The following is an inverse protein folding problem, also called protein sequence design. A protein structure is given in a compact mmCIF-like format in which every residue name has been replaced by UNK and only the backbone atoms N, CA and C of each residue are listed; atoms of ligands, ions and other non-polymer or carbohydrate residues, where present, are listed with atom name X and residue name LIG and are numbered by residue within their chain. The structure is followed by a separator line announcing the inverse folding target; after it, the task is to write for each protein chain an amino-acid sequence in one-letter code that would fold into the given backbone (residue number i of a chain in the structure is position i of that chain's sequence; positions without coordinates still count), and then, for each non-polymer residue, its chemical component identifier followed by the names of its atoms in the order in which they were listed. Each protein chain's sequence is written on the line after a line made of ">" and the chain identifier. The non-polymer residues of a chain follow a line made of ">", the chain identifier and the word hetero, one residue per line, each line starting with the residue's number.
data_IF_940371772190
#
_entry.id   IF_940371772190
#
_cell.length_a   1.000
_cell.length_b   1.000
_cell.length_c   1.000
_cell.angle_alpha   90.00
_cell.angle_beta   90.00
_cell.angle_gamma   90.00
#
_symmetry.space_group_name_H-M   'P 1'
#
loop_
_entity.id
_entity.type
_entity.pdbx_description
1 polymer ?
#
# COMPACT_ATOMS: atom_id res chain seq x y z
N UNK A 1 -24.62 -1.79 -12.70
CA UNK A 1 -23.82 -1.32 -14.02
C UNK A 1 -22.43 -1.55 -13.14
N UNK A 2 -21.87 -2.50 -11.75
CA UNK A 2 -20.92 -3.12 -11.91
C UNK A 2 -20.59 -4.27 -12.45
N UNK A 3 -21.55 -4.86 -12.94
CA UNK A 3 -21.53 -6.47 -13.40
C UNK A 3 -20.67 -6.97 -14.91
N UNK A 4 -20.89 -5.64 -15.81
CA UNK A 4 -20.45 -5.80 -17.34
C UNK A 4 -19.05 -5.60 -17.55
N UNK A 5 -18.06 -5.16 -16.68
CA UNK A 5 -16.77 -5.24 -16.86
C UNK A 5 -16.23 -6.31 -16.59
N UNK A 6 -16.50 -7.00 -15.83
CA UNK A 6 -16.15 -8.71 -14.90
C UNK A 6 -16.49 -9.51 -15.85
N UNK A 7 -16.90 -9.60 -17.00
CA UNK A 7 -16.76 -11.08 -17.80
C UNK A 7 -15.59 -11.40 -18.47
N UNK A 8 -14.57 -10.66 -18.59
CA UNK A 8 -13.35 -10.86 -18.64
C UNK A 8 -12.18 -11.86 -17.27
N UNK A 9 -12.48 -11.99 -16.59
CA UNK A 9 -12.26 -12.09 -14.96
C UNK A 9 -12.28 -13.44 -14.78
N UNK A 10 -10.83 -14.08 -14.60
CA UNK A 10 -11.04 -15.43 -14.22
C UNK A 10 -11.89 -16.06 -13.16
N UNK A 11 -11.21 -15.43 -11.92
CA UNK A 11 -12.44 -15.98 -10.82
C UNK A 11 -13.76 -15.24 -11.18
N UNK A 12 -13.98 -14.91 -12.25
CA UNK A 12 -15.66 -14.59 -12.47
C UNK A 12 -16.72 -15.23 -13.83
N UNK A 13 -15.49 -15.69 -14.23
CA UNK A 13 -15.78 -16.51 -15.66
C UNK A 13 -16.51 -17.79 -15.39
N UNK A 14 -17.56 -18.02 -15.90
CA UNK A 14 -18.48 -19.00 -15.48
C UNK A 14 -17.94 -20.51 -16.25
N UNK A 15 -16.81 -20.29 -17.45
CA UNK A 15 -16.50 -21.64 -18.35
C UNK A 15 -15.01 -21.76 -17.54
N UNK A 16 -14.34 -21.28 -16.92
CA UNK A 16 -12.89 -21.28 -16.20
C UNK A 16 -12.77 -20.44 -14.89
N UNK A 17 -14.05 -21.01 -14.27
CA UNK A 17 -13.74 -20.12 -12.92
C UNK A 17 -12.56 -21.16 -11.83
N UNK A 18 -12.11 -20.95 -11.44
CA UNK A 18 -11.34 -21.05 -10.25
C UNK A 18 -12.61 -21.63 -8.78
N UNK A 19 -12.46 -22.67 -9.25
CA UNK A 19 -13.57 -23.45 -7.75
C UNK A 19 -13.00 -22.92 -6.33
N UNK A 20 -13.57 -22.11 -5.98
CA UNK A 20 -12.90 -21.41 -4.32
C UNK A 20 -14.46 -22.92 -3.94
N UNK A 21 -13.62 -23.72 -2.53
CA UNK A 21 -14.23 -25.18 -2.53
C UNK A 21 -15.27 -24.54 -1.20
N UNK A 22 -14.87 -23.22 -0.76
CA UNK A 22 -15.76 -22.97 0.53
C UNK A 22 -16.38 -21.98 0.36
N UNK A 23 -17.15 -21.07 -1.13
CA UNK A 23 -17.45 -20.21 -1.62
C UNK A 23 -17.37 -19.77 -2.94
N UNK A 24 -18.68 -19.20 -3.25
CA UNK A 24 -19.23 -18.61 -4.48
C UNK A 24 -17.99 -17.67 -5.16
N UNK A 25 -17.19 -17.84 -5.92
CA UNK A 25 -15.83 -16.92 -6.74
C UNK A 25 -16.37 -15.47 -7.02
N UNK A 26 -17.13 -15.72 -7.68
CA UNK A 26 -18.31 -14.26 -8.46
C UNK A 26 -18.39 -13.44 -7.05
N UNK A 27 -19.29 -14.30 -6.21
CA UNK A 27 -19.94 -13.61 -5.01
C UNK A 27 -18.74 -12.95 -3.77
N UNK A 28 -17.75 -13.84 -3.91
CA UNK A 28 -16.26 -13.36 -3.30
C UNK A 28 -15.48 -12.07 -3.62
N UNK A 29 -15.60 -12.08 -5.12
CA UNK A 29 -15.30 -11.31 -5.67
C UNK A 29 -15.33 -9.58 -5.83
N UNK A 30 -17.10 -10.23 -6.10
CA UNK A 30 -17.83 -8.74 -5.65
C UNK A 30 -17.78 -8.34 -4.03
N UNK A 31 -18.12 -8.96 -3.23
CA UNK A 31 -18.06 -8.62 -2.02
C UNK A 31 -16.73 -7.69 -1.20
N UNK A 32 -15.32 -8.30 -2.38
CA UNK A 32 -13.81 -7.53 -2.01
C UNK A 32 -14.12 -6.10 -2.68
N UNK A 33 -14.94 -6.27 -3.63
CA UNK A 33 -14.80 -4.84 -4.71
C UNK A 33 -15.88 -3.94 -3.75
N UNK A 34 -16.80 -4.56 -3.23
CA UNK A 34 -17.96 -3.74 -2.51
C UNK A 34 -17.23 -3.17 -1.44
N UNK A 35 -16.18 -3.66 -0.98
CA UNK A 35 -15.40 -3.19 0.51
C UNK A 35 -14.56 -2.67 -0.05
N UNK A 36 -13.79 -2.97 -0.47
CA UNK A 36 -12.30 -1.77 -1.15
C UNK A 36 -13.10 -0.39 -2.02
N UNK A 37 -13.88 -0.28 -2.88
CA UNK A 37 -15.00 1.07 -3.30
C UNK A 37 -15.46 1.64 -2.25
N UNK A 38 -15.77 0.97 -1.30
CA UNK A 38 -16.70 1.42 0.39
C UNK A 38 -16.17 3.04 0.51
N UNK A 39 -16.86 4.17 0.61
CA UNK A 39 -16.75 5.45 1.10
C UNK A 39 -16.17 5.67 2.21
N UNK A 40 -16.68 4.83 2.76
CA UNK A 40 -16.42 4.65 4.36
C UNK A 40 -14.66 4.87 4.49
N UNK A 41 -13.83 3.97 3.78
CA UNK A 41 -12.63 3.88 3.43
C UNK A 41 -11.96 4.93 2.91
N UNK A 42 -12.61 5.88 1.78
CA UNK A 42 -12.29 6.68 0.98
C UNK A 42 -11.60 8.44 2.05
N UNK A 43 -10.43 8.04 1.64
CA UNK A 43 -9.77 10.05 2.13
C UNK A 43 -10.23 10.86 0.75
N UNK A 44 -10.29 12.45 0.54
CA UNK A 44 -9.97 13.16 -0.17
C UNK A 44 -9.19 13.95 0.17
N UNK A 45 -8.22 14.25 -1.35
CA UNK A 45 -6.71 14.55 -1.29
C UNK A 45 -6.27 15.75 -0.60
N UNK A 46 -7.77 16.83 0.02
CA UNK A 46 -6.91 17.64 0.76
C UNK A 46 -7.25 17.68 1.88
N UNK A 47 -7.40 16.13 2.96
CA UNK A 47 -7.73 16.40 4.00
C UNK A 47 -7.05 16.55 5.33
N UNK A 48 -5.41 17.08 5.00
CA UNK A 48 -4.73 17.62 5.83
C UNK A 48 -5.13 19.13 5.79
N UNK A 49 -5.82 19.90 4.90
CA UNK A 49 -6.69 21.50 5.04
C UNK A 49 -7.30 21.69 6.50
N UNK A 50 -8.39 20.59 6.61
CA UNK A 50 -9.03 20.69 8.11
C UNK A 50 -7.96 20.24 9.19
N UNK A 51 -6.30 20.19 8.82
CA UNK A 51 -5.90 19.93 9.75
C UNK A 51 -4.51 20.58 9.68
N UNK A 52 -4.31 22.46 9.89
CA UNK A 52 -2.91 23.54 9.52
C UNK A 52 -2.05 22.91 10.13
N UNK A 53 -1.76 22.44 11.17
CA UNK A 53 -0.57 22.21 11.74
C UNK A 53 -0.12 20.70 11.50
N UNK A 54 -0.39 19.95 10.84
CA UNK A 54 0.27 18.92 10.31
C UNK A 54 0.30 19.01 9.01
N UNK A 55 1.48 18.90 8.51
CA UNK A 55 2.24 18.86 6.70
C UNK A 55 2.12 17.75 6.23
N UNK A 56 2.14 17.44 4.82
CA UNK A 56 2.69 16.37 4.01
C UNK A 56 3.74 15.97 4.47
N UNK A 57 4.71 16.87 4.73
CA UNK A 57 6.36 16.19 5.58
C UNK A 57 5.85 15.49 6.32
N UNK A 58 5.36 15.70 7.34
CA UNK A 58 5.14 15.25 8.58
C UNK A 58 4.95 13.83 8.51
N UNK A 59 3.26 13.67 7.65
CA UNK A 59 2.97 12.91 7.57
C UNK A 59 3.53 11.61 7.08
N UNK A 60 4.84 12.41 6.03
CA UNK A 60 5.75 10.91 5.34
C UNK A 60 6.52 10.22 6.22
N UNK A 61 7.61 11.41 7.05
CA UNK A 61 8.35 11.64 8.41
C UNK A 61 7.44 10.27 9.72
N UNK A 62 6.22 10.20 9.58
CA UNK A 62 6.12 9.39 10.81
C UNK A 62 5.68 8.30 10.22
N UNK A 63 5.19 8.23 8.44
CA UNK A 63 5.24 6.63 8.07
C UNK A 63 6.14 6.34 7.71
N UNK A 64 7.29 6.50 7.49
CA UNK A 64 9.11 6.04 7.35
C UNK A 64 9.40 5.61 9.01
N UNK A 65 9.02 6.45 10.39
CA UNK A 65 9.23 5.68 11.55
C UNK A 65 8.44 4.63 11.90
N UNK A 66 6.97 4.45 11.39
CA UNK A 66 5.90 3.12 11.67
C UNK A 66 6.84 2.39 10.75
N UNK A 67 7.12 2.29 9.37
CA UNK A 67 7.76 1.18 8.87
C UNK A 67 9.04 0.41 9.59
N UNK A 68 10.43 1.75 10.09
CA UNK A 68 11.09 0.81 11.10
C UNK A 68 10.65 0.47 12.41
N UNK A 69 9.91 0.96 13.04
CA UNK A 69 9.42 0.13 14.35
C UNK A 69 8.63 -1.25 13.64
N UNK A 70 7.80 -1.11 12.50
CA UNK A 70 7.36 -2.32 12.17
C UNK A 70 8.31 -3.52 11.83
N UNK A 71 9.84 -3.36 11.47
CA UNK A 71 10.41 -4.10 11.52
C UNK A 71 11.08 -4.80 12.30
N UNK A 72 11.74 -3.33 13.43
CA UNK A 72 11.98 -4.07 14.48
C UNK A 72 11.66 -5.17 15.78
N UNK A 73 10.16 -4.74 15.81
CA UNK A 73 9.26 -5.24 16.06
C UNK A 73 8.45 -6.53 15.69
N UNK A 74 9.02 -6.85 14.11
CA UNK A 74 9.10 -7.90 13.41
C UNK A 74 7.56 -8.08 13.02
N UNK A 75 6.75 -7.32 12.88
CA UNK A 75 5.24 -6.65 12.57
C UNK A 75 4.93 -7.06 10.88
N UNK A 76 3.97 -7.82 10.80
CA UNK A 76 3.20 -8.05 9.44
C UNK A 76 3.65 -6.85 8.41
N UNK A 77 3.60 -7.10 7.12
CA UNK A 77 3.50 -5.55 6.50
C UNK A 77 2.08 -5.40 6.13
N UNK A 78 0.97 -6.41 6.67
CA UNK A 78 -0.61 -5.77 6.27
C UNK A 78 -0.76 -5.12 7.88
N UNK A 79 0.21 -5.44 9.00
CA UNK A 79 -0.40 -4.72 9.79
C UNK A 79 0.14 -3.16 9.51
N UNK A 80 1.33 -2.75 8.93
CA UNK A 80 1.83 -1.30 8.86
C UNK A 80 1.20 -0.91 7.56
N UNK A 81 0.24 -1.51 6.72
CA UNK A 81 -0.19 -1.18 5.66
C UNK A 81 -2.16 -0.86 6.61
N UNK A 82 -2.25 -1.60 7.20
CA UNK A 82 -3.14 -1.25 8.36
C UNK A 82 -3.34 0.02 9.12
N UNK A 83 -2.10 0.12 9.95
CA UNK A 83 -1.59 1.47 10.89
C UNK A 83 -2.05 2.46 9.69
N UNK A 84 -1.64 2.89 8.67
CA UNK A 84 -1.06 3.56 7.75
C UNK A 84 -2.90 4.24 7.51
N UNK A 85 -3.61 3.40 7.20
CA UNK A 85 -4.67 3.63 6.54
C UNK A 85 -5.91 3.99 7.31
N UNK A 86 -5.79 3.51 9.38
CA UNK A 86 -6.57 4.12 10.31
C UNK A 86 -6.10 5.64 10.68
N UNK A 87 -4.55 5.89 10.23
CA UNK A 87 -4.20 6.86 10.27
C UNK A 87 -4.53 7.91 9.19
N UNK A 88 -4.84 7.73 8.09
CA UNK A 88 -5.06 8.68 7.13
C UNK A 88 -6.86 8.88 7.33
N UNK A 89 -7.56 7.82 7.99
CA UNK A 89 -8.95 7.66 7.75
C UNK A 89 -9.44 8.73 9.09
N UNK A 90 -8.64 8.87 10.30
CA UNK A 90 -8.87 9.32 11.52
C UNK A 90 -8.70 11.18 10.89
N UNK A 91 -7.65 11.37 10.23
CA UNK A 91 -7.34 12.59 9.78
C UNK A 91 -8.36 13.09 8.83
N UNK A 92 -9.03 11.93 7.65
CA UNK A 92 -10.43 12.29 6.82
C UNK A 92 -11.49 12.75 7.81
N UNK A 93 -11.51 12.18 8.81
CA UNK A 93 -12.67 12.40 9.67
C UNK A 93 -12.73 13.20 11.41
N UNK A 94 -11.63 13.52 11.35
CA UNK A 94 -11.80 14.79 12.31
C UNK A 94 -10.81 16.11 11.81
N UNK A 95 -10.72 16.97 12.95
CA UNK A 95 -10.44 18.50 12.16
C UNK A 95 -9.25 18.77 13.20
N UNK A 96 -8.46 19.48 13.24
CA UNK A 96 -7.43 20.40 14.38
C UNK A 96 -6.72 19.54 14.73
N UNK A 97 -6.18 18.23 14.46
CA UNK A 97 -5.51 17.54 15.22
C UNK A 97 -4.08 18.41 15.94
N UNK A 98 -3.84 18.35 17.29
CA UNK A 98 -2.11 19.26 17.49
C UNK A 98 -1.16 18.78 16.88
N UNK A 99 -0.08 19.83 16.77
CA UNK A 99 0.98 18.51 16.49
C UNK A 99 1.68 17.81 17.44
N UNK A 100 1.59 17.80 18.63
CA UNK A 100 2.26 17.09 19.58
C UNK A 100 1.00 15.87 19.69
N UNK A 101 -0.18 15.36 19.20
CA UNK A 101 -0.52 14.22 19.22
C UNK A 101 -0.44 13.38 18.01
N UNK A 102 0.22 14.00 17.16
CA UNK A 102 0.50 13.34 16.07
C UNK A 102 1.33 11.92 15.83
N UNK A 103 2.27 11.84 16.64
CA UNK A 103 2.56 10.42 16.91
C UNK A 103 2.10 9.67 17.88
N UNK A 104 1.54 10.45 18.96
CA UNK A 104 0.43 9.52 19.31
C UNK A 104 -0.65 8.67 18.69
N UNK A 105 -1.28 9.23 17.62
CA UNK A 105 -1.74 9.13 16.46
C UNK A 105 -1.23 7.96 15.66
N UNK A 106 -0.34 7.87 15.51
CA UNK A 106 0.56 6.63 14.48
C UNK A 106 0.82 5.38 15.37
N UNK A 107 1.30 5.77 16.98
CA UNK A 107 2.16 4.53 17.31
C UNK A 107 0.64 4.04 18.04
N UNK A 108 -0.61 4.64 18.38
CA UNK A 108 -2.00 4.28 18.67
C UNK A 108 -1.97 3.31 17.73
N UNK A 109 -2.16 3.75 16.31
CA UNK A 109 -2.92 3.09 14.67
C UNK A 109 -2.07 1.79 14.75
N UNK A 110 -0.70 1.89 14.74
CA UNK A 110 0.06 0.81 14.91
C UNK A 110 -0.24 -0.17 16.10
N UNK A 111 -0.64 0.02 16.87
CA UNK A 111 -1.20 -0.81 18.73
C UNK A 111 -2.51 -1.60 18.06
N UNK A 112 -3.43 -0.47 17.37
CA UNK A 112 -4.54 -1.46 17.09
C UNK A 112 -4.82 -2.13 16.12
N UNK A 113 -3.84 -1.87 14.91
CA UNK A 113 -3.37 -2.77 13.56
C UNK A 113 -2.60 -4.27 14.28
N UNK A 114 -1.73 -4.08 15.01
CA UNK A 114 -1.04 -5.23 15.76
C UNK A 114 -1.91 -6.28 16.68
N UNK A 115 -3.23 -5.66 17.15
CA UNK A 115 -4.59 -6.13 17.87
C UNK A 115 -4.92 -7.17 16.99
N UNK A 116 -4.96 -6.74 15.79
CA UNK A 116 -5.84 -7.14 14.85
C UNK A 116 -5.31 -7.96 13.69
N UNK A 117 -3.86 -8.25 13.44
CA UNK A 117 -3.44 -8.25 13.04
C UNK A 117 -2.55 -9.92 13.22
N UNK A 118 -1.76 -9.16 14.12
CA UNK A 118 -0.78 -10.31 15.30
C UNK A 118 -1.31 -11.37 16.02
N UNK A 119 -1.17 -12.81 15.84
CA UNK A 119 -0.96 -13.55 16.82
C UNK A 119 -0.76 -13.31 17.91
N UNK A 120 0.60 -12.43 18.12
CA UNK A 120 1.42 -12.49 19.46
C UNK A 120 1.88 -11.03 19.14
N UNK A 121 0.91 -9.87 19.54
CA UNK A 121 0.82 -8.26 19.30
C UNK A 121 1.96 -8.05 20.20
N UNK A 122 2.93 -7.13 20.14
CA UNK A 122 3.63 -6.68 20.71
C UNK A 122 2.58 -5.66 22.34
N UNK A 123 3.50 -5.74 23.22
CA UNK A 123 2.73 -5.23 25.07
C UNK A 123 2.67 -3.70 24.67
N UNK A 124 1.74 -2.98 25.50
CA UNK A 124 1.43 -1.54 25.09
C UNK A 124 2.51 -1.00 25.85
N UNK A 125 3.35 -1.34 26.62
CA UNK A 125 4.56 -0.83 27.24
C UNK A 125 5.55 -0.83 26.14
N UNK A 126 5.75 -1.63 24.90
CA UNK A 126 6.83 -1.69 24.04
C UNK A 126 6.66 -0.79 23.65
N UNK A 127 5.17 -0.31 22.82
CA UNK A 127 4.35 0.47 21.87
C UNK A 127 4.85 2.26 22.87
N UNK A 128 4.78 2.32 24.58
CA UNK A 128 4.99 3.67 24.80
C UNK A 128 6.55 3.74 25.24
N UNK A 129 7.16 2.52 25.28
CA UNK A 129 9.04 3.04 24.84
C UNK A 129 9.40 2.99 23.60
N UNK A 130 8.97 2.27 22.55
CA UNK A 130 9.71 2.75 20.85
C UNK A 130 9.25 4.34 20.85
N UNK A 131 8.35 5.37 21.69
CA UNK A 131 8.50 6.49 21.26
C UNK A 131 9.31 6.96 22.61
N UNK A 132 10.71 6.60 23.64
CA UNK A 132 10.95 7.26 24.42
C UNK A 132 10.36 7.90 25.59
N UNK A 133 9.24 7.17 25.49
CA UNK A 133 7.96 7.32 26.49
C UNK A 133 7.43 8.92 26.35
N UNK A 134 7.52 9.62 25.13
CA UNK A 134 6.36 10.55 24.89
C UNK A 134 5.36 9.98 24.94
N UNK A 135 4.73 8.71 24.60
CA UNK A 135 3.37 8.95 24.73
C UNK A 135 3.79 8.21 25.53
N UNK A 136 2.48 8.03 26.59
CA UNK A 136 2.36 7.25 28.09
C UNK A 136 0.94 6.10 27.66
N UNK A 137 1.12 4.95 28.01
CA UNK A 137 0.18 4.10 28.42
C UNK A 137 -0.98 4.16 28.25
N UNK A 138 -1.31 5.30 29.06
CA UNK A 138 -2.52 6.18 29.56
C UNK A 138 -3.20 6.49 27.90
N UNK A 139 -2.17 7.68 27.51
CA UNK A 139 -2.19 8.36 26.19
C UNK A 139 -2.42 7.44 24.94
N UNK A 140 -2.11 6.45 24.87
CA UNK A 140 -2.65 5.01 23.85
C UNK A 140 -3.51 4.48 24.16
N UNK A 141 -3.92 4.04 25.26
CA UNK A 141 -5.46 3.74 25.37
C UNK A 141 -6.69 4.97 25.22
N UNK A 142 -6.25 6.05 25.42
CA UNK A 142 -7.14 7.44 25.46
C UNK A 142 -7.78 7.67 23.83
N UNK A 143 -6.29 7.72 22.97
CA UNK A 143 -6.08 7.90 21.89
C UNK A 143 -6.75 6.54 21.11
N UNK A 144 -6.70 5.13 21.43
CA UNK A 144 -7.23 4.37 20.89
C UNK A 144 -9.07 4.17 20.52
N UNK A 145 -9.35 4.64 22.28
CA UNK A 145 -10.83 4.96 21.77
C UNK A 145 -11.33 5.82 21.31
N UNK A 146 -10.47 6.82 21.04
CA UNK A 146 -10.78 8.31 20.60
C UNK A 146 -10.65 7.69 18.46
N UNK A 147 -9.68 6.82 18.34
CA UNK A 147 -9.46 6.42 17.03
C UNK A 147 -10.48 5.14 16.96
N UNK A 148 -10.80 4.18 17.46
CA UNK A 148 -11.97 3.53 17.24
C UNK A 148 -13.39 4.42 16.97
N UNK A 149 -13.45 5.44 17.81
CA UNK A 149 -15.39 6.03 17.39
C UNK A 149 -14.72 6.98 16.01
N UNK A 150 -13.66 7.52 15.31
CA UNK A 150 -13.49 7.98 14.58
C UNK A 150 -13.71 6.81 13.60
N UNK A 151 -13.21 5.84 13.56
CA UNK A 151 -13.63 5.37 12.41
C UNK A 151 -14.83 4.60 12.24
N UNK A 152 -15.30 4.67 13.37
CA UNK A 152 -17.09 4.11 13.33
C UNK A 152 -16.49 2.52 13.16
N UNK A 153 -15.71 1.85 14.11
CA UNK A 153 -15.15 0.28 14.17
C UNK A 153 -14.91 0.02 13.02
N UNK A 154 -15.21 0.56 11.33
CA UNK A 154 -14.56 0.15 10.36
C UNK A 154 -12.82 0.13 10.35
N UNK A 155 -12.31 -1.11 10.94
CA UNK A 155 -11.13 -1.22 10.91
C UNK A 155 -10.06 -2.37 10.28
N UNK A 156 -11.33 -2.88 9.09
CA UNK A 156 -10.81 -4.12 8.18
C UNK A 156 -10.75 -4.00 7.18
N UNK A 157 -9.99 -2.81 6.20
CA UNK A 157 -9.83 -2.30 4.99
C UNK A 157 -9.12 -3.17 4.61
N UNK A 158 -9.33 -3.45 2.56
CA UNK A 158 -8.56 -4.42 2.17
C UNK A 158 -7.24 -3.68 1.25
N UNK A 159 -6.08 -3.89 2.10
CA UNK A 159 -5.12 -3.03 1.99
C UNK A 159 -4.57 -3.30 0.53
N UNK A 160 -3.40 -2.24 0.22
CA UNK A 160 -2.59 -2.96 -1.26
C UNK A 160 -2.10 -3.87 -1.33
N UNK A 161 -1.16 -4.39 0.26
CA UNK A 161 -0.66 -5.81 0.08
C UNK A 161 -1.46 -6.54 0.25
N UNK A 162 -2.67 -6.75 0.81
CA UNK A 162 -3.35 -7.85 0.68
C UNK A 162 -4.00 -8.31 -1.10
N UNK A 163 -4.20 -7.32 -1.67
CA UNK A 163 -4.56 -7.14 -3.13
C UNK A 163 -3.10 -7.64 -3.72
N UNK A 164 -1.93 -7.36 -3.48
CA UNK A 164 -1.04 -8.14 -4.40
C UNK A 164 -0.96 -9.08 -4.23
N UNK A 165 -1.11 -9.81 -2.64
CA UNK A 165 -1.26 -11.40 -2.33
C UNK A 165 -2.35 -11.53 -3.43
N UNK A 166 -3.70 -11.75 -3.44
CA UNK A 166 -4.96 -12.07 -4.17
C UNK A 166 -4.00 -11.77 -5.85
N UNK A 167 -4.04 -11.11 -5.99
CA UNK A 167 -3.42 -11.24 -7.60
C UNK A 167 -2.12 -11.78 -8.31
N UNK A 168 -1.16 -12.11 -7.13
CA UNK A 168 -0.45 -13.12 -7.70
C UNK A 168 -0.77 -14.55 -7.38
N UNK A 169 -1.64 -14.75 -6.41
CA UNK A 169 -2.54 -15.88 -6.23
C UNK A 169 -2.76 -16.15 -7.19
N UNK A 170 -3.93 -16.03 -7.96
CA UNK A 170 -4.87 -15.72 -8.60
C UNK A 170 -3.97 -16.22 -10.43
N UNK A 171 -2.86 -15.23 -10.41
CA UNK A 171 -2.07 -15.68 -11.50
C UNK A 171 -1.31 -16.92 -11.42
N UNK A 172 -0.91 -17.68 -10.74
CA UNK A 172 -0.78 -19.00 -10.04
C UNK A 172 -1.58 -19.76 -10.05
N UNK A 173 -2.53 -19.98 -9.79
CA UNK A 173 -3.84 -20.23 -10.10
C UNK A 173 -4.38 -20.38 -11.36
N UNK A 174 -4.16 -20.00 -12.21
CA UNK A 174 -3.99 -19.79 -13.16
C UNK A 174 -3.34 -20.29 -14.13
N UNK A 175 -1.99 -20.38 -13.81
CA UNK A 175 -1.08 -20.88 -14.63
C UNK A 175 -0.79 -22.44 -14.03
N UNK A 176 -1.34 -22.89 -13.17
CA UNK A 176 -1.48 -24.14 -12.75
C UNK A 176 -2.75 -25.22 -13.66
N UNK A 177 -3.87 -23.99 -13.66
CA UNK A 177 -4.94 -24.72 -15.01
C UNK A 177 -4.76 -25.05 -15.57
N UNK A 178 -4.06 -24.29 -16.69
CA UNK A 178 -3.71 -23.81 -17.91
C UNK A 178 -2.38 -25.27 -18.22
N UNK A 179 -1.93 -25.25 -17.42
CA UNK A 179 -0.61 -26.53 -17.33
C UNK A 179 -1.35 -27.48 -16.95
N UNK A 180 -2.35 -28.33 -16.65
CA UNK A 180 -3.07 -29.28 -16.08
C UNK A 180 -4.48 -29.87 -17.02
N UNK A 181 -4.21 -28.45 -17.79
CA UNK A 181 -5.32 -29.32 -18.90
C UNK A 181 -4.53 -29.67 -20.32
N UNK A 182 -3.78 -29.74 -19.96
CA UNK A 182 -2.98 -30.67 -21.02
C UNK A 182 -2.79 -31.95 -20.55
N UNK A 183 -3.18 -31.80 -19.11
CA UNK A 183 -3.25 -33.65 -19.22
C UNK A 183 -4.33 -34.39 -18.28
N UNK A 184 -5.33 -34.32 -19.04
CA UNK A 184 -6.95 -34.86 -18.70
C UNK A 184 -7.29 -36.09 -18.43
N UNK A 185 -5.90 -37.03 -18.16
CA UNK A 185 -6.34 -38.49 -17.86
C UNK A 185 -6.08 -38.79 -16.32
N UNK A 186 -5.53 -38.04 -15.37
CA UNK A 186 -5.49 -38.06 -14.08
C UNK A 186 -6.72 -37.83 -13.02
N UNK A 187 -7.58 -36.70 -13.65
CA UNK A 187 -8.35 -36.10 -12.50
C UNK A 187 -9.54 -36.72 -11.81
N UNK A 188 -9.98 -37.73 -12.60
CA UNK A 188 -11.35 -38.63 -12.10
C UNK A 188 -10.88 -38.80 -11.28
N UNK A 189 -9.55 -39.77 -10.47
CA UNK A 189 -9.40 -40.26 -9.75
C UNK A 189 -8.78 -39.76 -8.72
N UNK A 190 -8.60 -38.62 -8.54
CA UNK A 190 -7.65 -38.13 -7.07
C UNK A 190 -8.97 -37.01 -6.98
N UNK A 191 -10.11 -36.83 -7.22
CA UNK A 191 -10.81 -35.61 -6.24
C UNK A 191 -11.73 -36.72 -5.22
N UNK A 192 -11.99 -37.94 -5.50
CA UNK A 192 -12.79 -38.68 -4.70
C UNK A 192 -12.07 -39.33 -3.74
N UNK A 193 -10.63 -38.69 -3.21
CA UNK A 193 -10.00 -38.86 -2.23
C UNK A 193 -9.40 -38.02 -1.49
N UNK A 194 -9.78 -37.25 -1.33
CA UNK A 194 -9.19 -35.91 -0.51
C UNK A 194 -10.13 -35.23 0.57
N UNK A 195 -10.03 -35.07 1.83
CA UNK A 195 -10.72 -34.88 2.52
C UNK A 195 -10.56 -32.91 2.66
N UNK A 196 -12.25 -32.41 3.04
CA UNK A 196 -12.59 -31.21 2.75
C UNK A 196 -11.29 -30.31 3.25
N UNK A 197 -10.33 -30.74 3.76
CA UNK A 197 -9.20 -29.94 4.89
C UNK A 197 -8.30 -29.62 3.70
N UNK A 198 -7.93 -30.90 3.63
CA UNK A 198 -6.47 -31.02 2.48
C UNK A 198 -6.69 -30.35 0.92
N UNK A 199 -8.21 -29.95 0.85
CA UNK A 199 -8.42 -29.26 -0.56
C UNK A 199 -8.54 -28.22 -0.24
N UNK A 200 -8.46 -27.68 1.09
CA UNK A 200 -8.42 -26.37 1.86
C UNK A 200 -7.40 -25.91 1.64
N UNK A 201 -6.48 -26.68 2.41
CA UNK A 201 -4.52 -26.57 2.46
C UNK A 201 -4.17 -25.90 1.06
N UNK A 202 -4.42 -27.45 0.24
CA UNK A 202 -4.00 -27.07 -1.01
C UNK A 202 -4.24 -25.88 -2.52
N UNK A 203 -5.70 -24.90 -1.89
CA UNK A 203 -6.36 -24.21 -2.68
C UNK A 203 -5.77 -22.88 -2.16
N UNK A 204 -5.32 -22.62 -1.02
CA UNK A 204 -5.64 -21.20 -0.46
C UNK A 204 -3.87 -21.08 0.36
N UNK A 205 -3.09 -20.03 -1.04
CA UNK A 205 -2.02 -19.27 -0.35
C UNK A 205 -0.80 -20.77 -0.43
N UNK A 206 -0.79 -21.64 0.44
CA UNK A 206 0.13 -22.52 0.60
C UNK A 206 1.33 -23.08 -0.40
N UNK A 207 0.91 -22.93 -1.70
CA UNK A 207 1.65 -23.43 -2.85
C UNK A 207 1.97 -22.56 -3.55
N UNK A 208 1.74 -21.07 -3.21
CA UNK A 208 2.55 -20.45 -4.28
C UNK A 208 3.40 -19.30 -4.28
N UNK A 209 3.78 -19.27 -2.25
CA UNK A 209 4.76 -18.92 -1.78
C UNK A 209 6.08 -19.74 -1.83
N UNK A 210 6.04 -20.97 -2.29
CA UNK A 210 7.59 -21.69 -2.85
C UNK A 210 8.01 -21.16 -4.05
N UNK A 211 7.27 -20.29 -4.93
CA UNK A 211 7.56 -19.64 -6.51
C UNK A 211 8.99 -18.56 -5.96
N UNK A 212 10.03 -18.54 -6.90
CA UNK A 212 10.71 -17.53 -6.39
C UNK A 212 10.27 -16.23 -7.37
N UNK A 213 9.73 -16.57 -8.26
CA UNK A 213 9.10 -15.59 -9.20
C UNK A 213 8.00 -14.96 -8.57
N UNK A 214 6.97 -15.71 -7.82
CA UNK A 214 6.48 -15.28 -6.86
C UNK A 214 7.19 -13.79 -5.45
N UNK A 215 7.55 -14.66 -4.33
CA UNK A 215 8.16 -13.97 -3.76
C UNK A 215 9.43 -12.38 -4.10
N UNK A 216 9.98 -12.64 -5.21
CA UNK A 216 10.50 -11.60 -5.77
C UNK A 216 9.53 -10.52 -6.29
N UNK A 217 8.73 -10.65 -7.16
CA UNK A 217 7.12 -9.88 -7.62
C UNK A 217 6.81 -9.32 -6.30
N UNK A 218 6.25 -9.90 -5.43
CA UNK A 218 5.85 -9.64 -3.90
C UNK A 218 6.59 -8.86 -3.00
N UNK A 219 7.91 -8.84 -3.30
CA UNK A 219 9.49 -8.07 -2.45
C UNK A 219 9.21 -6.86 -3.01
N UNK A 220 9.06 -6.86 -4.62
CA UNK A 220 9.51 -5.47 -5.35
C UNK A 220 8.34 -4.49 -5.49
N UNK A 221 7.14 -5.32 -5.39
CA UNK A 221 5.54 -4.39 -5.19
C UNK A 221 5.45 -4.19 -4.24
N UNK A 222 5.99 -4.51 -2.80
CA UNK A 222 5.80 -4.40 -1.76
C UNK A 222 6.41 -3.26 -1.35
N UNK A 223 7.80 -2.89 -1.61
CA UNK A 223 8.77 -1.79 -1.28
C UNK A 223 8.49 -0.73 -1.97
N UNK A 224 7.71 -0.86 -3.48
CA UNK A 224 7.50 0.07 -4.17
C UNK A 224 6.19 0.69 -3.49
N UNK A 225 4.95 -0.31 -3.16
CA UNK A 225 3.89 0.21 -2.40
C UNK A 225 4.18 1.23 -1.06
N UNK A 226 5.32 0.90 -0.20
CA UNK A 226 5.47 1.39 1.11
C UNK A 226 6.45 2.47 0.81
N UNK A 227 7.28 2.90 -0.59
CA UNK A 227 7.58 4.11 -0.86
C UNK A 227 6.64 4.89 -1.29
N UNK A 228 5.58 4.57 -2.02
CA UNK A 228 4.39 5.12 -2.46
C UNK A 228 3.40 5.90 -1.25
N UNK A 229 3.55 4.82 -0.17
CA UNK A 229 2.59 5.66 1.06
C UNK A 229 3.02 6.41 1.92
N UNK A 230 4.46 7.06 1.68
CA UNK A 230 4.98 8.06 1.98
C UNK A 230 4.73 9.21 1.09
N UNK A 231 3.72 9.31 -0.22
CA UNK A 231 3.03 10.12 -0.62
C UNK A 231 1.41 10.21 0.03
N UNK A 232 1.47 11.65 0.22
CA UNK A 232 -0.28 12.20 0.22
C UNK A 232 -1.05 11.61 -0.74
N UNK A 233 -0.92 11.50 -1.97
CA UNK A 233 -1.61 11.17 -3.20
C UNK A 233 -1.78 9.57 -3.01
N UNK A 234 -0.84 8.85 -2.09
CA UNK A 234 -1.54 7.32 -2.27
C UNK A 234 -3.03 7.24 -1.63
N UNK A 235 -3.41 7.90 -0.60
CA UNK A 235 -4.81 7.99 0.24
C UNK A 235 -5.66 8.16 -1.34
N UNK A 236 -5.48 8.39 -2.48
CA UNK A 236 -6.86 9.06 -3.35
C UNK A 236 -6.86 7.75 -4.14
N UNK A 237 -6.06 6.89 -4.27
CA UNK A 237 -6.40 5.62 -5.64
C UNK A 237 -6.47 4.63 -4.74
N UNK A 238 -7.38 3.91 -5.36
CA UNK A 238 -8.07 2.69 -4.62
C UNK A 238 -6.90 1.40 -4.47
N UNK A 239 -6.94 0.79 -3.10
CA UNK A 239 -5.94 -0.47 -2.57
C UNK A 239 -5.55 -1.21 -4.13
N UNK A 240 -6.67 -2.02 -4.99
CA UNK A 240 -6.71 -2.98 -6.24
C UNK A 240 -6.33 -2.02 -6.85
N UNK A 241 -6.02 -0.91 -7.58
CA UNK A 241 -5.38 -0.42 -8.63
C UNK A 241 -4.32 0.09 -8.26
N UNK A 242 -3.09 0.27 -6.68
CA UNK A 242 -2.00 0.21 -6.57
C UNK A 242 -1.56 -0.67 -6.48
N UNK A 243 -2.17 -2.19 -6.18
CA UNK A 243 -1.58 -3.14 -6.56
C UNK A 243 -1.50 -3.62 -7.68
N UNK A 244 -2.25 -3.21 -8.55
CA UNK A 244 -2.32 -4.26 -10.07
C UNK A 244 -1.12 -3.30 -10.54
N UNK A 245 -1.00 -2.09 -10.60
CA UNK A 245 -0.09 -0.69 -10.93
C UNK A 245 1.51 -1.41 -10.51
N UNK A 246 1.42 -1.47 -9.32
CA UNK A 246 2.68 -2.20 -8.74
C UNK A 246 3.31 -3.39 -9.19
N UNK A 247 2.47 -4.35 -9.50
CA UNK A 247 2.94 -5.27 -10.41
C UNK A 247 3.11 -5.12 -11.78
N UNK A 248 2.45 -4.68 -12.56
CA UNK A 248 2.55 -4.41 -14.10
C UNK A 248 3.73 -3.44 -14.10
N UNK A 249 4.47 -2.51 -13.01
CA UNK A 249 5.57 -2.01 -13.43
C UNK A 249 7.15 -3.16 -13.27
N UNK A 250 6.56 -4.22 -12.58
CA UNK A 250 7.77 -4.99 -12.48
C UNK A 250 7.66 -6.06 -13.60
N UNK A 251 6.24 -6.65 -13.93
CA UNK A 251 6.34 -7.86 -15.23
C UNK A 251 5.21 -6.74 -15.78
N UNK A 252 5.75 -6.43 -17.03
CA UNK A 252 4.90 -5.87 -18.20
C UNK A 252 3.73 -6.63 -19.16
N UNK A 253 3.99 -8.16 -19.20
CA UNK A 253 3.76 -9.04 -19.93
C UNK A 253 2.49 -9.91 -18.56
N UNK A 254 2.01 -9.44 -17.68
CA UNK A 254 1.29 -9.62 -16.71
C UNK A 254 0.16 -9.90 -17.12
N UNK A 255 -1.27 -10.55 -17.44
CA UNK A 255 -2.60 -10.83 -17.76
C UNK A 255 -3.43 -10.11 -16.74
N UNK A 256 -2.89 -8.74 -16.53
CA UNK A 256 -3.76 -8.05 -15.47
C UNK A 256 -5.34 -7.77 -15.73
N UNK A 257 -6.26 -7.96 -17.11
CA UNK A 257 -7.59 -7.77 -17.31
C UNK A 257 -7.96 -8.91 -17.01
N UNK A 258 -6.85 -10.17 -17.37
CA UNK A 258 -7.97 -11.78 -16.79
C UNK A 258 -7.34 -11.59 -15.10
N UNK A 259 -6.98 -10.96 -14.38
CA UNK A 259 -6.55 -11.29 -13.19
C UNK A 259 -7.43 -10.47 -12.07
N UNK A 260 -7.37 -9.04 -12.94
CA UNK A 260 -7.96 -8.14 -12.14
C UNK A 260 -9.23 -7.36 -12.50
N UNK A 261 -9.45 -7.68 -14.35
CA UNK A 261 -10.88 -7.15 -14.75
C UNK A 261 -10.50 -5.59 -14.91
N UNK A 262 -9.57 -4.95 -14.80
CA UNK A 262 -9.02 -3.19 -15.04
C UNK A 262 -8.60 -3.94 -16.61
N UNK A 263 -8.96 -2.51 -17.17
CA UNK A 263 -8.03 -1.79 -18.68
C UNK A 263 -6.87 -1.64 -18.01
N UNK A 264 -5.85 -1.52 -19.47
CA UNK A 264 -4.88 -0.21 -19.43
C UNK A 264 -5.29 1.50 -18.83
N UNK A 265 -6.56 1.70 -19.43
CA UNK A 265 -6.82 2.99 -19.28
C UNK A 265 -7.52 3.33 -17.60
N UNK A 266 -7.88 1.94 -16.96
CA UNK A 266 -8.13 2.40 -15.78
C UNK A 266 -7.10 2.37 -14.96
N UNK A 267 -5.93 2.00 -15.43
CA UNK A 267 -4.64 1.34 -14.80
C UNK A 267 -3.91 3.13 -14.97
N UNK A 268 -3.83 3.58 -15.96
CA UNK A 268 -2.72 4.44 -16.47
C UNK A 268 -2.20 5.91 -15.89
N UNK A 269 -3.76 6.45 -14.76
CA UNK A 269 -3.07 7.41 -14.41
C UNK A 269 -2.25 6.80 -13.12
N UNK A 270 -2.61 5.96 -12.35
CA UNK A 270 -2.20 5.39 -11.41
C UNK A 270 -0.65 5.09 -11.45
N UNK A 271 -0.56 4.30 -12.60
CA UNK A 271 0.84 4.36 -13.22
C UNK A 271 1.48 4.93 -13.68
N UNK A 272 1.36 5.93 -14.23
CA UNK A 272 2.09 7.46 -14.64
C UNK A 272 2.62 8.09 -13.00
N UNK A 273 1.62 8.00 -12.25
CA UNK A 273 1.89 8.68 -10.76
C UNK A 273 2.66 7.97 -10.03
N UNK A 274 2.71 6.34 -9.81
CA UNK A 274 3.49 5.84 -9.63
C UNK A 274 5.02 5.20 -10.03
N UNK A 275 5.39 5.94 -11.48
CA UNK A 275 6.64 5.54 -12.66
C UNK A 275 7.82 6.13 -11.93
N UNK A 276 7.63 7.63 -10.95
CA UNK A 276 8.90 8.10 -10.98
C UNK A 276 9.36 7.34 -9.68
N UNK A 277 8.64 6.67 -9.11
CA UNK A 277 8.60 5.70 -7.59
C UNK A 277 9.38 4.51 -7.73
N UNK A 278 9.10 3.74 -9.28
CA UNK A 278 9.58 2.73 -9.63
C UNK A 278 10.93 3.11 -10.04
N UNK A 279 11.21 4.46 -10.97
CA UNK A 279 12.65 4.74 -11.47
C UNK A 279 13.48 4.86 -10.48
N UNK A 280 13.11 5.60 -9.03
CA UNK A 280 14.53 5.65 -8.19
C UNK A 280 14.58 4.31 -7.42
N UNK A 281 13.80 3.41 -7.45
CA UNK A 281 13.86 2.07 -6.29
C UNK A 281 14.47 1.03 -7.76
N UNK A 282 14.45 1.17 -8.60
CA UNK A 282 15.24 0.62 -9.82
C UNK A 282 16.50 1.17 -9.99
N UNK A 283 16.81 2.13 -10.00
CA UNK A 283 18.14 2.74 -10.37
C UNK A 283 18.65 2.27 -8.44
N UNK A 284 18.27 2.09 -7.72
CA UNK A 284 18.82 2.06 -6.14
C UNK A 284 19.16 0.46 -6.44
N UNK A 285 18.45 -0.41 -6.69
CA UNK A 285 18.87 -2.03 -7.22
C UNK A 285 20.03 -2.04 -7.76
N UNK A 286 20.05 -1.51 -9.03
CA UNK A 286 20.98 -1.53 -10.04
C UNK A 286 22.25 -1.30 -8.50
N UNK A 287 22.60 -0.37 -8.24
CA UNK A 287 23.47 0.17 -7.94
C UNK A 287 23.94 -0.63 -6.53
N UNK A 288 23.20 -1.55 -6.03
CA UNK A 288 23.32 -2.35 -4.64
C UNK A 288 23.78 -4.09 -5.16
N UNK A 289 23.35 -4.11 -6.44
CA UNK A 289 24.25 -5.59 -6.72
C UNK A 289 25.28 -6.45 -6.93
N UNK A 290 26.15 -5.17 -5.81
CA UNK A 290 27.41 -5.69 -5.54
C UNK A 290 27.67 -6.18 -3.59
N UNK A 291 26.51 -6.27 -3.49
CA UNK A 291 25.78 -7.10 -1.84
C UNK A 291 24.47 -7.56 -1.48
N UNK A 292 24.96 -9.11 -1.67
CA UNK A 292 24.04 -10.26 -1.41
C UNK A 292 24.37 -11.05 -0.68
N UNK A 293 23.49 -10.13 0.68
CA UNK A 293 22.92 -11.02 1.31
C UNK A 293 21.50 -11.93 1.08
N UNK A 294 21.66 -13.00 1.43
CA UNK A 294 20.65 -14.18 1.33
C UNK A 294 20.00 -14.05 2.46
N UNK A 295 18.57 -13.76 2.47
CA UNK A 295 17.56 -13.97 3.67
C UNK A 295 16.20 -15.30 3.52
N UNK A 296 16.32 -15.90 4.59
CA UNK A 296 15.41 -17.24 3.99
C UNK A 296 13.76 -16.83 4.06
N UNK A 297 13.29 -17.40 2.82
CA UNK A 297 12.32 -16.82 2.10
C UNK A 297 11.13 -16.94 2.23
N UNK A 298 10.53 -17.78 3.46
CA UNK A 298 9.49 -18.26 3.61
C UNK A 298 8.48 -18.09 5.06
N UNK A 299 9.03 -17.10 5.71
CA UNK A 299 8.19 -15.92 6.97
C UNK A 299 8.41 -14.98 6.45
N UNK A 300 9.89 -14.61 5.90
CA UNK A 300 10.37 -12.83 5.93
C UNK A 300 9.60 -11.84 4.72
N UNK A 301 9.21 -12.53 3.69
CA UNK A 301 8.01 -11.54 2.76
C UNK A 301 7.41 -11.42 3.60
N UNK A 302 6.32 -11.87 4.61
CA UNK A 302 5.09 -11.33 5.00
C UNK A 302 5.77 -10.01 6.60
N UNK A 303 6.87 -9.95 6.47
CA UNK A 303 7.12 -9.05 7.78
C UNK A 303 7.66 -7.73 7.17
N UNK A 304 6.98 -6.76 7.98
CA UNK A 304 7.57 -5.13 7.24
C UNK A 304 9.50 -5.07 7.54
N UNK A 305 10.02 -4.45 6.60
CA UNK A 305 11.62 -4.39 6.26
C UNK A 305 11.60 -3.07 5.96
N UNK A 306 12.37 -2.44 6.70
CA UNK A 306 12.81 -1.17 6.39
C UNK A 306 13.64 -1.06 5.07
N UNK A 307 13.20 -1.27 4.18
CA UNK A 307 14.14 -0.92 2.69
C UNK A 307 14.08 0.15 1.81
N UNK A 308 13.14 1.01 2.44
CA UNK A 308 12.94 2.28 1.94
C UNK A 308 13.51 3.56 2.77
N UNK A 309 13.84 4.87 2.44
CA UNK A 309 13.99 5.90 2.99
C UNK A 309 13.93 7.20 2.94
N UNK A 310 13.40 8.19 3.38
CA UNK A 310 13.13 9.58 3.29
C UNK A 310 13.97 10.34 2.17
N UNK A 311 15.47 9.47 1.83
CA UNK A 311 16.20 10.02 0.88
C UNK A 311 15.84 9.69 -0.54
N UNK A 312 15.32 8.36 -0.51
CA UNK A 312 14.56 8.19 -1.87
C UNK A 312 13.79 8.23 -2.00
N UNK A 313 12.69 8.86 -1.38
CA UNK A 313 11.69 9.77 -1.29
C UNK A 313 11.68 11.28 -1.98
N UNK A 314 12.60 11.73 -1.59
CA UNK A 314 13.29 13.35 -1.70
C UNK A 314 13.60 13.27 -3.30
N UNK A 315 14.26 12.15 -3.47
CA UNK A 315 15.12 11.96 -5.19
C UNK A 315 13.71 11.60 -5.90
N UNK A 316 12.48 11.17 -5.57
CA UNK A 316 11.36 10.76 -6.43
C UNK A 316 10.54 12.21 -6.83
N UNK A 317 10.57 13.17 -5.59
CA UNK A 317 10.36 14.68 -5.61
C UNK A 317 11.05 15.41 -6.65
N UNK A 318 12.67 15.11 -6.74
CA UNK A 318 13.58 16.28 -7.71
C UNK A 318 13.51 15.36 -9.10
N UNK A 319 12.94 13.96 -9.60
CA UNK A 319 12.28 13.31 -10.90
C UNK A 319 11.25 14.13 -11.14
N UNK A 320 10.16 14.01 -10.34
CA UNK A 320 9.04 14.88 -10.76
C UNK A 320 9.68 16.41 -11.25
N UNK A 321 10.46 17.22 -9.68
CA UNK A 321 10.74 18.62 -10.44
C UNK A 321 11.09 19.02 -11.93
N UNK A 322 12.45 17.46 -11.97
CA UNK A 322 12.73 17.67 -13.44
C UNK A 322 11.96 17.34 -14.81
N UNK A 323 11.59 17.13 -14.60
CA UNK A 323 9.98 16.13 -15.43
C UNK A 323 9.39 17.72 -16.16
N UNK A 324 8.85 18.01 -14.62
CA UNK A 324 7.98 19.07 -14.76
C UNK A 324 8.73 20.42 -15.58
N UNK A 325 10.25 20.55 -15.71
CA UNK A 325 10.88 21.88 -15.59
C UNK A 325 11.12 21.53 -17.15
N UNK A 326 11.61 20.62 -17.42
CA UNK A 326 11.70 19.90 -19.08
C UNK A 326 10.41 20.13 -19.51
N UNK A 327 9.20 20.08 -19.40
CA UNK A 327 7.66 19.89 -19.97
C UNK A 327 8.00 21.75 -20.00
N UNK A 328 7.94 22.38 -19.08
CA UNK A 328 7.47 23.85 -18.81
C UNK A 328 8.46 24.58 -19.64
N UNK A 329 9.37 24.19 -20.40
CA UNK A 329 10.80 24.78 -21.03
C UNK A 329 10.54 24.41 -22.64
N UNK A 330 9.52 23.28 -23.24
CA UNK A 330 8.61 23.36 -23.88
C UNK A 330 7.31 23.91 -23.88
N UNK A 331 7.07 25.46 -24.74
CA UNK A 331 5.98 26.01 -24.78
C UNK A 331 4.56 24.74 -25.22
N UNK A 332 4.73 24.46 -26.49
CA UNK A 332 3.42 23.57 -26.83
C UNK A 332 3.10 22.54 -26.14
N UNK A 333 3.74 21.99 -24.59
CA UNK A 333 3.56 20.83 -23.75
C UNK A 333 3.04 21.32 -22.48
N UNK A 334 2.80 22.22 -22.31
CA UNK A 334 2.31 22.97 -21.00
C UNK A 334 1.17 22.57 -20.45
N UNK A 335 -0.07 22.04 -21.56
CA UNK A 335 -1.27 21.24 -21.14
C UNK A 335 -0.96 19.99 -20.84
N UNK A 336 -0.25 19.13 -21.01
CA UNK A 336 0.56 18.34 -20.57
C UNK A 336 0.79 17.72 -19.21
N UNK A 337 1.27 19.00 -18.25
CA UNK A 337 0.90 18.97 -17.21
C UNK A 337 -0.38 18.47 -16.15
N UNK A 338 -1.70 19.43 -16.82
CA UNK A 338 -2.88 18.93 -16.57
C UNK A 338 -3.38 17.35 -16.76
N UNK A 339 -2.46 16.12 -17.27
CA UNK A 339 -2.46 14.61 -17.34
C UNK A 339 -2.11 14.29 -15.73
N UNK A 340 -0.91 15.37 -14.90
CA UNK A 340 0.04 14.70 -14.10
C UNK A 340 -0.96 14.71 -12.82
N UNK A 341 -1.17 13.81 -12.07
CA UNK A 341 -2.00 14.49 -10.42
C UNK A 341 -1.21 15.28 -9.45
N UNK A 342 -0.08 14.64 -9.61
CA UNK A 342 1.18 15.49 -8.58
C UNK A 342 1.40 16.79 -9.04
N UNK A 343 1.21 17.20 -10.34
CA UNK A 343 1.76 18.46 -10.99
C UNK A 343 1.36 19.57 -9.99
N UNK A 344 -0.05 19.42 -9.56
CA UNK A 344 -0.99 20.71 -8.92
C UNK A 344 -0.21 20.46 -7.68
N UNK A 345 0.09 19.02 -7.06
CA UNK A 345 0.62 19.24 -5.32
C UNK A 345 2.29 19.46 -5.35
N UNK A 346 2.87 19.33 -6.13
CA UNK A 346 3.93 19.78 -6.13
C UNK A 346 4.77 21.09 -6.46
N UNK A 347 3.66 21.74 -6.85
CA UNK A 347 3.49 23.23 -6.75
C UNK A 347 3.36 23.77 -5.62
N UNK A 348 2.26 23.25 -5.14
CA UNK A 348 1.93 23.94 -3.60
C UNK A 348 2.76 23.34 -3.02
N UNK A 349 3.41 21.98 -2.24
CA UNK A 349 4.62 21.88 -2.12
C UNK A 349 5.97 23.17 -2.01
N UNK A 350 6.19 23.34 -3.13
CA UNK A 350 7.27 24.31 -3.34
C UNK A 350 7.05 25.81 -2.95
N UNK A 351 5.54 26.30 -2.97
CA UNK A 351 5.13 27.40 -2.30
C UNK A 351 5.13 27.30 -0.78
N UNK A 352 4.69 26.02 -0.42
CA UNK A 352 4.77 25.60 0.97
C UNK A 352 6.29 26.11 1.74
N UNK A 353 7.05 25.26 0.82
CA UNK A 353 8.25 24.86 0.88
C UNK A 353 9.27 26.59 1.37
N UNK A 354 8.97 27.18 0.30
CA UNK A 354 9.42 28.84 0.24
C UNK A 354 8.62 29.87 1.36
N UNK A 355 7.13 29.38 1.99
CA UNK A 355 6.96 30.11 2.76
C UNK A 355 7.46 29.54 4.10
N UNK A 356 7.67 28.05 4.32
CA UNK A 356 8.68 27.88 5.63
C UNK A 356 9.75 28.52 5.54
N UNK A 357 10.63 28.50 4.45
CA UNK A 357 11.90 28.95 4.52
C UNK A 357 11.95 30.38 4.57
N UNK A 358 10.72 31.75 4.25
CA UNK A 358 10.89 32.94 4.66
C UNK A 358 10.47 32.76 6.33
N UNK A 359 10.02 32.27 6.53
CA UNK A 359 9.01 31.76 8.15
C UNK A 359 10.07 31.16 8.96
N UNK A 360 11.11 31.19 8.50
CA UNK A 360 12.28 30.12 9.61
C UNK A 360 13.23 31.77 9.43
N UNK A 361 13.21 32.11 8.17
CA UNK A 361 14.66 33.64 7.84
C UNK A 361 13.69 34.65 8.87
N UNK A 362 12.52 34.74 9.15
CA UNK A 362 11.97 35.49 9.80
C UNK A 362 12.01 35.46 10.95
N UNK A 363 12.10 33.95 11.70
CA UNK A 363 12.75 34.14 13.11
C UNK A 363 13.37 33.73 13.57
N UNK A 364 15.03 33.95 12.67
CA UNK A 364 16.22 33.32 12.45
C UNK A 364 16.71 34.82 12.77
N UNK A 365 15.61 36.03 11.83
CA UNK A 365 15.65 37.91 12.19
C UNK A 365 15.24 38.20 14.03
N UNK A 366 14.45 37.79 13.98
CA UNK A 366 13.56 37.70 15.27
C UNK A 366 14.34 37.64 16.48
N UNK A 367 15.56 36.13 16.05
CA UNK A 367 16.11 36.10 17.28
C UNK A 367 17.64 36.81 17.25
N UNK A 368 17.66 37.95 16.79
CA UNK A 368 19.31 38.70 16.34
C UNK A 368 18.51 40.00 16.96
N UNK A 369 17.29 40.56 17.55
CA UNK A 369 17.00 41.65 17.64
C UNK A 369 16.21 41.48 19.25
#
# INVERSE_FOLDING_TARGET
>A
MVLTKHSSLIIVNKENSIDIPWYQSHQLWSNMMIKTLDKTYKCHLNFLDSHPLITTKMRSVLFDWLIEVSEVYQLHRETYHLSIAYIDQYLCNTNNLPKNKFQLLGITSLFVAAKIEEIYPPRLSDFSYVTDNTCSEEDILDMELDLMNALNWYINPITSISWVLIYLQVEYDMKSFLNNNNNRSLRKKRRLSLSNSEILRSSILTNVHRSTDFLQIFSLAARLLDLCSLDIEYSQYSKHILAASSILLYKSNWPVQQITGLTDDDLSMCQQWMKPFYEVLSESLSNSSNRSSSVPIDEIYSIQIHNISMDLFVNVYEKRSEFVSSIMNNRPFRDLLNHFSWSSTLLKQQQNDEEEQQQQQINDVIIIV
#
